data_IF_570839918629
#
_entry.id   IF_570839918629
#
_cell.length_a   1.000
_cell.length_b   1.000
_cell.length_c   1.000
_cell.angle_alpha   90.00
_cell.angle_beta   90.00
_cell.angle_gamma   90.00
#
_symmetry.space_group_name_H-M   'P 1'
#
loop_
_entity.id
_entity.type
_entity.pdbx_description
1 polymer ?
#
# COMPACT_ATOMS: atom_id res chain seq x y z
N UNK A 1 -23.93 -4.52 8.80
CA UNK A 1 -22.21 -4.17 9.36
C UNK A 1 -22.98 -4.02 10.70
N UNK A 2 -24.00 -3.22 11.61
CA UNK A 2 -24.49 -3.17 12.82
C UNK A 2 -24.18 -4.86 13.49
N UNK A 3 -25.11 -5.58 12.98
CA UNK A 3 -25.14 -6.93 13.31
C UNK A 3 -23.77 -7.61 13.61
N UNK A 4 -23.21 -7.66 12.62
CA UNK A 4 -22.01 -8.11 12.91
C UNK A 4 -20.92 -7.22 14.35
N UNK A 5 -21.27 -6.01 14.38
CA UNK A 5 -20.61 -5.15 14.87
C UNK A 5 -21.43 -5.73 16.65
N UNK A 6 -22.11 -6.03 16.65
CA UNK A 6 -22.61 -6.28 17.59
C UNK A 6 -22.83 -7.74 18.31
N UNK A 7 -22.55 -8.74 17.27
CA UNK A 7 -22.32 -10.22 17.57
C UNK A 7 -21.05 -10.39 17.81
N UNK A 8 -20.04 -9.55 17.70
CA UNK A 8 -18.30 -9.78 17.82
C UNK A 8 -18.24 -9.09 19.10
N UNK A 9 -18.91 -7.78 19.36
CA UNK A 9 -18.34 -6.85 20.91
C UNK A 9 -18.96 -8.14 21.95
N UNK A 10 -20.60 -8.91 21.74
CA UNK A 10 -20.93 -9.63 22.79
C UNK A 10 -20.07 -10.80 22.52
N UNK A 11 -19.24 -11.00 21.99
CA UNK A 11 -18.49 -12.31 22.04
C UNK A 11 -17.14 -12.06 22.57
N UNK A 12 -16.67 -10.69 22.41
CA UNK A 12 -15.56 -10.33 23.67
C UNK A 12 -15.79 -9.97 25.26
N UNK A 13 -16.95 -9.61 25.24
CA UNK A 13 -17.80 -9.81 26.37
C UNK A 13 -18.00 -11.15 27.27
N UNK A 14 -18.74 -12.28 26.95
CA UNK A 14 -18.52 -13.32 27.14
C UNK A 14 -17.04 -13.96 27.54
N UNK A 15 -16.26 -13.36 26.70
CA UNK A 15 -14.82 -13.95 26.74
C UNK A 15 -14.28 -13.42 28.13
N UNK A 16 -14.64 -12.32 28.52
CA UNK A 16 -13.94 -11.36 29.78
C UNK A 16 -13.08 -10.39 29.49
N UNK A 17 -13.26 -9.90 27.99
CA UNK A 17 -12.47 -8.98 27.18
C UNK A 17 -13.12 -8.28 26.39
N UNK A 18 -13.91 -7.86 27.26
CA UNK A 18 -15.00 -6.48 26.60
C UNK A 18 -13.85 -5.09 26.01
N UNK A 19 -14.32 -4.56 24.86
CA UNK A 19 -13.40 -3.67 24.23
C UNK A 19 -14.37 -2.48 23.64
N UNK A 20 -13.82 -0.86 23.79
CA UNK A 20 -14.66 -0.29 23.12
C UNK A 20 -13.72 0.48 21.78
N UNK A 21 -14.42 0.48 20.94
CA UNK A 21 -13.38 0.87 19.70
C UNK A 21 -14.70 2.14 19.24
N UNK A 22 -13.86 2.50 18.75
CA UNK A 22 -14.68 3.85 17.60
C UNK A 22 -14.81 3.47 16.64
N UNK A 23 -16.50 3.78 16.23
CA UNK A 23 -17.56 2.73 15.35
C UNK A 23 -17.44 4.08 14.41
N UNK A 24 -17.11 4.79 13.88
CA UNK A 24 -16.60 6.04 12.57
C UNK A 24 -15.86 5.50 11.61
N UNK A 25 -15.77 4.99 10.34
CA UNK A 25 -15.04 4.58 9.46
C UNK A 25 -13.96 5.52 9.43
N UNK A 26 -12.98 4.91 9.09
CA UNK A 26 -11.38 5.87 8.85
C UNK A 26 -11.63 5.56 7.07
N UNK A 27 -11.02 6.90 6.55
CA UNK A 27 -10.98 6.41 4.90
C UNK A 27 -11.86 5.75 3.79
N UNK A 28 -13.24 6.17 4.44
CA UNK A 28 -13.82 5.36 3.30
C UNK A 28 -15.03 6.37 3.41
N UNK A 29 -15.98 6.52 2.08
CA UNK A 29 -16.85 7.03 1.55
C UNK A 29 -17.89 7.44 2.83
N UNK A 30 -18.03 6.81 3.58
CA UNK A 30 -19.38 6.72 4.75
C UNK A 30 -18.81 7.23 5.75
N UNK A 31 -19.62 8.23 6.62
CA UNK A 31 -19.39 8.69 7.91
C UNK A 31 -20.59 7.86 8.71
N UNK A 32 -21.63 6.96 8.50
CA UNK A 32 -21.93 6.30 9.10
C UNK A 32 -21.34 5.14 10.40
N UNK A 33 -21.63 5.82 11.31
CA UNK A 33 -20.72 4.56 12.75
C UNK A 33 -21.28 2.98 12.04
N UNK A 34 -20.40 2.10 12.11
CA UNK A 34 -20.41 0.67 12.16
C UNK A 34 -21.65 0.25 12.77
N UNK A 35 -21.98 0.91 13.98
CA UNK A 35 -22.98 -0.09 15.04
C UNK A 35 -24.32 0.66 14.57
N UNK A 36 -24.63 1.59 13.82
CA UNK A 36 -26.21 1.87 12.54
C UNK A 36 -25.42 1.82 11.52
N UNK A 37 -24.72 0.68 10.65
CA UNK A 37 -24.76 1.01 9.48
C UNK A 37 -25.99 -0.56 9.17
N UNK A 38 -27.20 -0.25 8.79
CA UNK A 38 -28.04 -1.33 8.73
C UNK A 38 -28.26 -1.96 6.96
N UNK A 39 -27.43 -1.22 6.17
CA UNK A 39 -27.22 -2.26 5.01
C UNK A 39 -26.92 -2.98 4.76
N UNK A 40 -27.91 -4.14 4.03
CA UNK A 40 -27.34 -5.73 4.07
C UNK A 40 -26.55 -5.46 2.75
N UNK A 41 -25.63 -6.55 3.18
CA UNK A 41 -24.28 -6.57 1.77
C UNK A 41 -24.56 -8.08 1.64
N UNK A 42 -24.13 -8.77 0.13
CA UNK A 42 -24.22 -9.83 0.17
C UNK A 42 -22.63 -10.10 0.02
N UNK A 43 -22.69 -11.53 0.69
CA UNK A 43 -21.04 -12.26 0.57
C UNK A 43 -20.80 -12.81 -0.29
N UNK A 44 -19.64 -12.35 -1.37
CA UNK A 44 -19.73 -13.54 -2.23
C UNK A 44 -18.13 -14.18 -1.85
N UNK A 45 -18.27 -14.96 -1.53
CA UNK A 45 -17.17 -16.21 -1.64
C UNK A 45 -16.00 -16.14 -2.20
N UNK A 46 -16.80 -16.21 -3.52
CA UNK A 46 -15.84 -16.36 -4.87
C UNK A 46 -14.84 -15.24 -5.20
N UNK A 47 -15.58 -14.05 -4.96
CA UNK A 47 -14.72 -12.97 -5.19
C UNK A 47 -13.79 -12.61 -3.64
N UNK A 48 -14.23 -12.86 -2.50
CA UNK A 48 -12.88 -12.80 -1.45
C UNK A 48 -11.98 -13.76 -1.50
N UNK A 49 -12.59 -14.88 -1.84
CA UNK A 49 -10.97 -15.66 -2.36
C UNK A 49 -10.23 -15.16 -3.88
N UNK A 50 -10.90 -14.89 -4.80
CA UNK A 50 -10.10 -13.96 -5.61
C UNK A 50 -9.26 -12.66 -4.85
N UNK A 51 -9.95 -12.16 -4.46
CA UNK A 51 -8.95 -10.73 -3.77
C UNK A 51 -7.79 -11.33 -2.91
N UNK A 52 -8.30 -12.38 -2.26
CA UNK A 52 -7.07 -12.53 -1.11
C UNK A 52 -6.06 -13.20 -2.05
N UNK A 53 -6.44 -14.28 -3.20
CA UNK A 53 -5.20 -14.82 -3.92
C UNK A 53 -4.01 -13.33 -4.49
N UNK A 54 -4.83 -12.66 -4.79
CA UNK A 54 -4.28 -11.14 -5.21
C UNK A 54 -3.42 -11.08 -4.18
N UNK A 55 -3.97 -10.63 -2.93
CA UNK A 55 -3.13 -10.37 -1.91
C UNK A 55 -1.69 -10.41 -1.50
N UNK A 56 -1.95 -12.54 -1.49
CA UNK A 56 -1.16 -13.01 -1.66
C UNK A 56 -0.05 -13.30 -2.36
N UNK A 57 0.18 -13.30 -3.78
CA UNK A 57 0.71 -12.82 -4.64
C UNK A 57 1.96 -11.56 -4.48
N UNK A 58 0.97 -10.11 -4.00
CA UNK A 58 0.96 -8.73 -3.89
C UNK A 58 2.10 -9.03 -2.95
N UNK A 59 1.67 -9.19 -2.08
CA UNK A 59 2.65 -9.79 -0.49
C UNK A 59 4.24 -10.40 -0.60
N UNK A 60 3.69 -11.46 -1.70
CA UNK A 60 5.21 -11.98 -1.94
C UNK A 60 6.30 -11.37 -3.08
N UNK A 61 5.65 -10.84 -4.02
CA UNK A 61 6.02 -9.69 -5.16
C UNK A 61 6.54 -8.58 -4.04
N UNK A 62 6.16 -8.05 -3.23
CA UNK A 62 6.49 -7.00 -2.23
C UNK A 62 7.65 -7.41 -1.30
N UNK A 63 7.15 -7.96 -0.68
CA UNK A 63 8.51 -9.01 0.44
C UNK A 63 9.72 -9.01 -0.51
N UNK A 64 9.32 -9.95 -1.80
CA UNK A 64 10.93 -10.05 -2.36
C UNK A 64 11.82 -8.94 -2.62
N UNK A 65 10.78 -7.41 -3.14
CA UNK A 65 11.85 -6.22 -3.45
C UNK A 65 11.73 -5.84 -2.03
N UNK A 66 11.29 -5.59 -1.00
CA UNK A 66 12.12 -4.85 -0.01
C UNK A 66 12.57 -5.58 0.88
N UNK A 67 13.02 -6.77 0.54
CA UNK A 67 13.61 -7.96 1.70
C UNK A 67 15.50 -6.93 1.84
N UNK A 68 16.04 -7.02 0.62
CA UNK A 68 17.30 -6.53 0.93
C UNK A 68 17.56 -4.95 1.29
N UNK A 69 16.15 -4.42 1.52
CA UNK A 69 16.18 -2.61 2.14
C UNK A 69 16.56 -2.79 3.37
N UNK A 70 17.69 -2.03 4.04
CA UNK A 70 18.53 -2.13 5.16
C UNK A 70 17.52 -1.07 5.96
N UNK A 71 16.67 0.34 5.30
CA UNK A 71 16.54 1.15 6.29
C UNK A 71 15.25 0.91 7.04
N UNK A 72 14.74 1.98 7.88
CA UNK A 72 13.87 1.95 8.44
C UNK A 72 12.28 1.39 7.49
N UNK A 73 11.34 0.25 7.38
CA UNK A 73 10.39 -0.13 6.84
C UNK A 73 9.30 -1.04 7.35
N UNK A 74 7.76 -0.35 6.93
CA UNK A 74 7.11 -1.07 7.46
C UNK A 74 7.07 -2.52 5.99
N UNK A 75 6.80 -3.63 6.83
CA UNK A 75 6.82 -4.77 5.88
C UNK A 75 5.22 -5.17 5.02
N UNK A 76 5.36 -5.51 4.21
CA UNK A 76 4.39 -6.06 3.35
C UNK A 76 3.47 -6.37 4.49
N UNK A 77 2.22 -5.21 4.39
CA UNK A 77 0.93 -5.35 5.38
C UNK A 77 -0.48 -4.99 4.94
N UNK A 78 -1.05 -5.40 5.03
CA UNK A 78 -2.77 -5.60 4.77
C UNK A 78 -2.64 -3.79 5.54
N UNK A 79 -3.23 -2.39 4.40
CA UNK A 79 -3.37 -1.43 4.77
C UNK A 79 -5.34 -1.49 4.91
N UNK A 80 -5.92 -1.51 6.19
CA UNK A 80 -7.39 -2.15 6.00
C UNK A 80 -8.05 -0.85 5.94
N UNK A 81 -7.81 0.38 5.70
CA UNK A 81 -8.41 1.90 5.89
C UNK A 81 -8.55 1.77 4.05
N UNK A 82 -7.42 1.56 3.51
CA UNK A 82 -7.29 2.31 1.87
C UNK A 82 -7.53 0.89 1.39
N UNK A 83 -7.79 -0.74 1.81
CA UNK A 83 -7.80 -2.08 1.81
C UNK A 83 -6.63 -2.14 0.43
N UNK A 84 -5.36 -1.87 0.77
CA UNK A 84 -4.60 -2.15 -0.06
C UNK A 84 -3.07 -3.43 0.78
N UNK A 85 -1.98 -4.16 0.08
CA UNK A 85 -0.82 -4.17 0.48
C UNK A 85 0.25 -3.83 0.14
N UNK A 86 0.28 -3.36 1.42
CA UNK A 86 1.58 -1.90 1.30
C UNK A 86 2.70 -2.14 1.84
N UNK A 87 4.19 -1.93 1.46
CA UNK A 87 5.11 -2.05 1.87
C UNK A 87 6.06 -0.25 2.18
N UNK A 88 6.53 0.28 3.05
CA UNK A 88 6.65 1.57 3.07
C UNK A 88 8.57 1.81 3.14
N UNK A 89 8.91 2.28 2.27
CA UNK A 89 10.51 2.44 2.43
C UNK A 89 10.52 3.78 3.00
N UNK A 90 11.60 4.17 4.33
CA UNK A 90 12.32 5.56 4.55
C UNK A 90 13.32 5.60 4.68
N UNK A 91 13.62 7.17 4.47
CA UNK A 91 14.82 7.68 3.78
C UNK A 91 15.63 8.07 5.15
N UNK A 92 15.24 7.76 6.34
CA UNK A 92 15.61 8.63 7.65
C UNK A 92 15.53 10.00 7.71
N UNK A 93 15.04 10.87 6.34
CA UNK A 93 14.91 12.15 6.71
C UNK A 93 13.75 12.62 7.11
N UNK A 94 13.83 13.63 7.91
CA UNK A 94 12.44 14.05 8.49
C UNK A 94 11.99 14.82 7.52
N UNK A 95 10.32 14.56 7.49
CA UNK A 95 9.71 14.92 6.41
C UNK A 95 8.13 15.36 6.83
N UNK A 96 8.03 15.91 7.98
CA UNK A 96 6.67 16.10 8.68
C UNK A 96 5.21 16.22 7.72
N UNK A 97 4.21 15.76 7.57
CA UNK A 97 3.15 16.63 6.69
C UNK A 97 2.51 17.78 7.49
N UNK A 98 2.24 18.84 7.05
CA UNK A 98 1.18 19.76 7.43
C UNK A 98 0.47 19.44 8.20
N UNK A 99 0.41 20.57 9.08
CA UNK A 99 -0.33 20.46 10.37
C UNK A 99 -2.14 20.56 9.82
N UNK A 100 -2.69 20.47 8.34
CA UNK A 100 -3.79 20.21 7.92
C UNK A 100 -4.04 19.15 7.46
N UNK A 101 -2.95 18.05 7.37
CA UNK A 101 -2.96 16.91 6.63
C UNK A 101 -3.82 16.19 7.94
N UNK A 102 -4.19 14.59 7.80
CA UNK A 102 -5.04 14.12 8.53
C UNK A 102 -4.38 13.49 9.61
N UNK A 103 -4.66 12.94 10.74
CA UNK A 103 -4.13 12.79 12.22
C UNK A 103 -2.87 11.60 11.40
N UNK A 104 -3.88 10.56 10.88
CA UNK A 104 -2.91 9.55 10.56
C UNK A 104 -1.69 9.98 9.76
N UNK A 105 -1.53 10.72 8.57
CA UNK A 105 -0.81 11.17 8.39
C UNK A 105 0.60 11.93 8.83
N UNK A 106 0.00 12.70 9.62
CA UNK A 106 1.19 13.08 10.41
C UNK A 106 1.47 12.46 11.92
N UNK A 107 0.71 11.41 11.78
CA UNK A 107 1.30 10.86 13.21
C UNK A 107 2.49 9.40 12.68
N UNK A 108 1.87 8.78 12.02
CA UNK A 108 2.70 7.88 10.88
C UNK A 108 3.86 8.35 9.95
N UNK A 109 3.59 8.91 9.58
CA UNK A 109 4.36 9.85 8.37
C UNK A 109 5.48 10.89 8.86
N UNK A 110 6.16 10.97 9.55
CA UNK A 110 7.17 12.00 10.19
C UNK A 110 8.53 12.02 9.11
N UNK A 111 8.78 11.10 8.27
CA UNK A 111 9.87 11.12 7.29
C UNK A 111 10.11 11.26 5.94
N UNK A 112 10.75 11.97 5.08
CA UNK A 112 10.78 11.20 3.92
C UNK A 112 10.81 10.22 3.47
N UNK A 113 9.68 9.30 2.64
CA UNK A 113 9.39 7.67 1.97
C UNK A 113 9.28 7.28 0.70
N UNK A 114 8.99 5.80 0.42
CA UNK A 114 8.43 5.67 -0.86
C UNK A 114 7.47 4.42 -0.19
N UNK A 115 6.38 4.53 -0.78
CA UNK A 115 5.30 3.41 -0.74
C UNK A 115 4.78 2.86 -2.03
N UNK A 116 4.86 1.52 -1.71
CA UNK A 116 4.97 0.54 -3.09
C UNK A 116 3.45 -0.50 -2.27
N UNK A 117 2.64 -0.80 -3.03
CA UNK A 117 1.30 -1.41 -2.82
C UNK A 117 0.56 -1.88 -3.95
N UNK A 118 -0.36 -2.94 -3.79
CA UNK A 118 -1.29 -3.51 -4.54
C UNK A 118 -2.69 -2.73 -4.28
N UNK A 119 -3.49 -2.25 -4.83
CA UNK A 119 -5.03 -1.43 -4.67
C UNK A 119 -5.81 -2.67 -5.52
N UNK A 120 -6.51 -3.61 -5.01
CA UNK A 120 -7.63 -4.64 -5.90
C UNK A 120 -8.47 -3.46 -6.54
N UNK A 121 -8.37 -2.20 -6.76
CA UNK A 121 -9.58 -1.20 -6.99
C UNK A 121 -10.69 -1.13 -6.31
N UNK A 122 -11.81 -0.34 -7.31
CA UNK A 122 -12.78 -0.03 -6.39
C UNK A 122 -13.85 -0.40 -7.28
N UNK A 123 -15.30 0.37 -7.16
CA UNK A 123 -16.41 0.87 -7.93
C UNK A 123 -16.16 1.76 -9.11
N UNK A 124 -15.39 2.41 -9.09
CA UNK A 124 -14.61 3.70 -10.19
C UNK A 124 -13.86 2.67 -10.96
N UNK A 125 -12.55 2.41 -10.24
CA UNK A 125 -11.69 1.62 -10.95
C UNK A 125 -11.56 -0.16 -10.70
N UNK A 126 -11.99 -1.03 -11.76
CA UNK A 126 -12.05 -2.38 -11.50
C UNK A 126 -10.85 -2.56 -12.16
N UNK A 127 -9.79 -2.08 -12.16
CA UNK A 127 -8.43 -2.75 -12.27
C UNK A 127 -7.45 -2.64 -11.50
N UNK A 128 -7.14 -3.91 -10.55
CA UNK A 128 -6.23 -4.23 -9.90
C UNK A 128 -4.91 -3.78 -10.13
N UNK A 129 -4.13 -2.82 -9.33
CA UNK A 129 -2.71 -2.26 -9.88
C UNK A 129 -1.43 -1.92 -9.10
N UNK A 130 -0.51 -2.38 -9.50
CA UNK A 130 0.71 -2.28 -7.74
C UNK A 130 0.93 -0.48 -8.56
N UNK A 131 1.08 -0.22 -7.26
CA UNK A 131 1.22 1.49 -7.18
C UNK A 131 2.70 1.86 -6.34
N UNK A 132 3.07 2.91 -6.96
CA UNK A 132 4.23 3.67 -5.93
C UNK A 132 3.89 5.09 -5.63
N UNK A 133 3.94 5.35 -4.66
CA UNK A 133 4.02 7.09 -4.20
C UNK A 133 4.98 7.41 -3.47
N UNK A 134 5.22 8.39 -3.60
CA UNK A 134 6.75 9.39 -2.73
C UNK A 134 6.03 10.28 -2.16
N UNK A 135 6.87 10.53 -0.88
CA UNK A 135 6.55 11.82 0.28
C UNK A 135 7.70 12.32 0.73
N UNK A 136 7.92 13.85 0.27
CA UNK A 136 7.44 14.47 -1.09
C UNK A 136 7.10 13.61 -2.19
N UNK A 137 5.84 14.82 -2.93
CA UNK A 137 5.19 14.32 -4.65
C UNK A 137 6.36 14.15 -5.53
N UNK A 138 6.36 13.07 -6.26
CA UNK A 138 7.10 13.40 -7.44
C UNK A 138 6.06 14.07 -8.83
N UNK A 139 6.66 15.51 -8.94
CA UNK A 139 5.94 16.18 -9.78
C UNK A 139 6.01 15.54 -11.17
N UNK A 140 7.18 15.34 -11.46
CA UNK A 140 7.72 14.86 -12.98
C UNK A 140 7.79 13.14 -13.32
N UNK A 141 7.28 12.37 -13.37
CA UNK A 141 7.16 11.20 -13.50
C UNK A 141 7.17 10.73 -15.13
N UNK A 142 8.02 9.62 -15.68
CA UNK A 142 7.98 9.04 -16.30
C UNK A 142 7.61 7.44 -16.27
N UNK A 143 6.92 6.96 -17.65
CA UNK A 143 6.70 5.96 -18.16
C UNK A 143 8.04 4.87 -17.83
N UNK A 144 9.08 5.12 -18.89
CA UNK A 144 9.97 4.96 -18.54
C UNK A 144 11.28 4.79 -18.00
N UNK A 145 10.47 5.31 -16.28
CA UNK A 145 11.35 5.14 -15.38
C UNK A 145 11.18 3.49 -14.32
N UNK A 146 10.02 2.97 -14.75
CA UNK A 146 9.57 1.80 -14.51
C UNK A 146 10.49 0.46 -14.80
N UNK A 147 11.23 0.06 -16.02
CA UNK A 147 11.74 -0.22 -17.04
C UNK A 147 10.76 -1.76 -17.12
N UNK A 148 9.31 -1.29 -16.87
CA UNK A 148 8.30 -2.68 -17.36
C UNK A 148 7.41 -1.29 -18.27
N UNK A 149 7.01 -2.33 -19.87
CA UNK A 149 6.68 -1.61 -20.99
C UNK A 149 5.37 -1.32 -20.47
N UNK A 150 4.26 -1.95 -19.79
CA UNK A 150 3.22 -1.08 -19.52
C UNK A 150 2.71 -0.48 -18.16
N UNK A 151 3.69 -0.04 -17.30
CA UNK A 151 3.78 1.21 -16.44
C UNK A 151 3.71 1.76 -16.55
N UNK A 152 2.94 2.92 -16.07
CA UNK A 152 3.10 4.16 -16.42
C UNK A 152 2.66 5.58 -15.13
N UNK A 153 3.21 6.75 -15.72
CA UNK A 153 2.79 7.55 -14.47
C UNK A 153 1.39 8.77 -14.53
N UNK A 154 0.92 8.44 -13.60
CA UNK A 154 -0.38 9.40 -13.66
C UNK A 154 -0.03 10.57 -12.75
N UNK A 155 -0.03 11.93 -13.45
CA UNK A 155 0.17 13.07 -12.94
C UNK A 155 -0.60 13.74 -12.43
N UNK A 156 -1.66 13.19 -12.13
CA UNK A 156 -2.61 13.80 -11.53
C UNK A 156 -2.57 13.18 -10.28
N UNK A 157 -2.39 11.90 -9.42
CA UNK A 157 -1.61 11.42 -8.33
C UNK A 157 -0.32 11.49 -7.84
N UNK A 158 0.22 11.58 -8.73
CA UNK A 158 2.06 11.44 -8.79
C UNK A 158 2.22 10.24 -8.61
N UNK A 159 1.67 9.20 -9.20
CA UNK A 159 2.12 8.12 -9.18
C UNK A 159 2.33 6.77 -9.80
N UNK A 160 2.95 6.24 -10.08
CA UNK A 160 3.83 5.23 -10.82
C UNK A 160 2.69 3.92 -10.83
N UNK A 161 1.69 3.30 -11.81
CA UNK A 161 1.25 2.43 -11.74
C UNK A 161 1.89 1.08 -12.76
N UNK A 162 1.43 -0.22 -12.51
CA UNK A 162 1.23 -1.29 -13.03
C UNK A 162 0.40 -1.94 -13.02
N UNK A 163 -0.51 -2.51 -13.81
CA UNK A 163 -2.18 -3.33 -13.49
C UNK A 163 -1.52 -4.85 -13.68
N UNK A 164 -2.10 -5.23 -12.56
CA UNK A 164 -2.17 -6.61 -12.23
C UNK A 164 -2.03 -7.70 -13.69
N UNK A 165 -3.07 -7.27 -14.52
CA UNK A 165 -3.67 -8.10 -15.53
C UNK A 165 -2.54 -8.04 -16.92
N UNK A 166 -1.33 -6.74 -16.74
CA UNK A 166 -0.22 -6.38 -17.40
C UNK A 166 1.01 -7.09 -16.88
N UNK A 167 1.26 -7.16 -15.67
CA UNK A 167 2.12 -8.14 -14.99
C UNK A 167 2.06 -9.33 -14.88
N UNK A 168 0.90 -9.94 -15.09
CA UNK A 168 0.52 -11.81 -15.64
C UNK A 168 0.81 -12.31 -16.87
N UNK A 169 1.25 -10.87 -18.01
CA UNK A 169 1.26 -11.21 -19.22
C UNK A 169 2.97 -12.19 -19.07
N UNK A 170 4.05 -11.49 -17.83
CA UNK A 170 5.25 -11.95 -17.89
C UNK A 170 5.27 -13.22 -17.49
N UNK A 171 6.60 -13.69 -18.34
CA UNK A 171 6.78 -15.00 -17.58
C UNK A 171 7.09 -15.37 -16.77
N UNK A 172 7.91 -14.38 -15.48
CA UNK A 172 7.62 -14.43 -14.15
C UNK A 172 6.80 -13.10 -13.30
N UNK A 173 5.61 -12.95 -13.49
CA UNK A 173 4.55 -11.84 -13.09
C UNK A 173 5.95 -11.16 -11.57
N UNK A 174 5.81 -11.91 -10.69
CA UNK A 174 6.46 -11.47 -9.81
C UNK A 174 7.84 -11.02 -10.05
N UNK A 175 8.77 -11.09 -10.65
CA UNK A 175 9.82 -10.81 -11.09
C UNK A 175 9.56 -9.44 -12.13
N UNK A 176 8.71 -9.12 -12.67
CA UNK A 176 8.25 -8.13 -13.58
C UNK A 176 7.26 -6.85 -12.29
N UNK A 177 6.88 -7.19 -11.51
CA UNK A 177 6.37 -6.59 -10.21
C UNK A 177 7.59 -6.01 -9.35
N UNK A 178 8.73 -6.77 -8.76
CA UNK A 178 9.95 -6.50 -8.20
C UNK A 178 10.43 -5.27 -9.46
N UNK A 179 11.14 -5.64 -10.60
CA UNK A 179 11.36 -5.18 -11.65
C UNK A 179 10.66 -3.31 -11.77
N UNK A 180 9.67 -3.37 -11.92
CA UNK A 180 8.55 -2.14 -11.30
C UNK A 180 8.80 -1.78 -10.59
N UNK A 181 9.41 -1.75 -9.38
CA UNK A 181 9.01 -1.35 -8.03
C UNK A 181 10.75 -1.05 -7.55
N UNK A 182 11.69 -1.72 -7.92
CA UNK A 182 13.22 -1.49 -8.14
C UNK A 182 13.47 -0.12 -9.22
N UNK A 183 13.15 -0.26 -10.05
CA UNK A 183 13.34 0.78 -11.05
C UNK A 183 13.18 2.20 -10.60
N UNK A 184 11.59 2.02 -10.36
CA UNK A 184 11.01 3.38 -9.95
C UNK A 184 11.39 4.31 -8.52
N UNK A 185 11.85 2.78 -7.27
CA UNK A 185 12.43 3.46 -6.26
C UNK A 185 13.81 4.05 -6.72
N UNK A 186 14.73 3.70 -7.53
CA UNK A 186 15.87 4.39 -7.80
C UNK A 186 16.20 5.46 -8.57
N UNK A 187 14.90 5.65 -9.19
CA UNK A 187 14.19 6.89 -10.13
C UNK A 187 13.98 8.26 -8.86
N UNK A 188 13.41 7.58 -8.24
CA UNK A 188 12.57 8.16 -6.63
C UNK A 188 13.56 8.72 -5.93
N UNK A 189 14.67 7.71 -5.63
CA UNK A 189 15.85 7.91 -4.46
C UNK A 189 16.25 9.02 -4.94
N UNK A 190 16.59 9.10 -6.55
CA UNK A 190 17.73 10.21 -7.22
C UNK A 190 16.92 11.49 -6.94
N UNK A 191 15.67 11.58 -7.45
CA UNK A 191 14.57 12.64 -7.97
C UNK A 191 14.83 13.50 -6.37
N UNK A 192 14.70 12.95 -5.48
CA UNK A 192 14.24 12.91 -3.85
C UNK A 192 15.74 13.21 -3.21
N UNK A 193 16.71 13.25 -4.00
CA UNK A 193 18.14 12.96 -3.60
C UNK A 193 18.65 12.10 -2.01
N UNK A 194 18.00 11.34 -2.25
CA UNK A 194 18.14 10.48 -1.07
C UNK A 194 19.63 10.40 -0.50
N UNK A 195 20.20 10.64 0.57
CA UNK A 195 21.80 10.63 0.91
C UNK A 195 21.87 8.92 0.93
N UNK A 196 22.81 8.20 0.57
CA UNK A 196 23.38 7.10 0.96
C UNK A 196 22.64 6.13 0.06
N UNK A 197 22.56 6.01 -0.82
CA UNK A 197 21.72 5.18 -1.90
C UNK A 197 21.99 3.57 -1.92
N UNK A 198 23.39 3.90 -1.93
CA UNK A 198 24.24 2.39 -1.96
C UNK A 198 23.77 1.62 -0.27
N UNK A 199 23.97 2.49 0.51
CA UNK A 199 23.41 1.98 2.04
C UNK A 199 22.42 1.18 1.84
N UNK A 200 21.84 1.85 1.34
CA UNK A 200 19.98 0.95 1.64
C UNK A 200 20.14 -0.35 0.56
N UNK A 201 20.77 -0.52 -0.65
CA UNK A 201 19.89 -1.32 -1.94
C UNK A 201 21.39 -2.15 -1.63
N UNK A 202 22.50 -1.62 -1.95
CA UNK A 202 23.43 -3.01 -1.59
C UNK A 202 23.48 -4.13 -1.17
N UNK A 203 24.12 -5.02 -1.64
CA UNK A 203 23.79 -6.19 -0.73
C UNK A 203 25.46 -5.68 0.50
N UNK A 204 25.94 -6.12 1.68
CA UNK A 204 26.78 -6.25 2.53
C UNK A 204 27.67 -7.24 1.35
N UNK A 205 28.65 -6.67 1.43
CA UNK A 205 29.87 -7.99 0.61
C UNK A 205 30.30 -8.29 1.69
N UNK A 206 29.89 -9.89 1.92
CA UNK A 206 30.92 -10.42 2.65
C UNK A 206 32.24 -10.25 2.48
N UNK A 207 32.89 -9.86 3.41
CA UNK A 207 34.47 -9.36 3.40
C UNK A 207 35.31 -10.85 3.69
#
# INVERSE_FOLDING_TARGET
MSELYGRFTAMLENIGHPIAINTVPQEMHTEVPFDRQNIAREFDAAAARRCFRQFLFARAALSGFAAPFRGKKIPPSLFWGTFDMTTVLFSGKPCPFERTASIVERVAFDEQFVEFGFWPGDDATNDPSFFVLAYPFVEKGSSSDANVDEAFFDAESSEYFLRLKDALRYDDPQAAVRRFCSSTFARIMERQNWERRDWFTEPLLNG
#
